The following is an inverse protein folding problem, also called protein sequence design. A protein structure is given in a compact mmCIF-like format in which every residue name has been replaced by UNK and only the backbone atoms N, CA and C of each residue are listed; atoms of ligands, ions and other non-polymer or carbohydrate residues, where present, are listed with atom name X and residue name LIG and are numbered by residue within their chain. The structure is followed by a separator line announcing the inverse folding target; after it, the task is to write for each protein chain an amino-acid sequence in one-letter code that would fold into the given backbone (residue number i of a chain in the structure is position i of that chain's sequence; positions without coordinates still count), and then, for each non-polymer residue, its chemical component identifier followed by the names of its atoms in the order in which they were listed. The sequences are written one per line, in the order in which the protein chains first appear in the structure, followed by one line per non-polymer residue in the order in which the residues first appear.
data_IF_574948030017
#
_entry.id   IF_574948030017
#
_cell.length_a   1.000
_cell.length_b   1.000
_cell.length_c   1.000
_cell.angle_alpha   90.00
_cell.angle_beta   90.00
_cell.angle_gamma   90.00
#
_symmetry.space_group_name_H-M   'P 1'
#
loop_
_entity.id
_entity.type
_entity.pdbx_description
1 polymer ?
#
# COMPACT_ATOMS: atom_id res chain seq x y z
N UNK A 1 7.23 22.31 -31.62
CA UNK A 1 6.78 21.97 -32.62
C UNK A 1 7.05 20.04 -32.74
N UNK A 2 5.76 19.74 -32.58
CA UNK A 2 5.89 18.14 -32.06
C UNK A 2 5.91 17.68 -33.99
N UNK A 3 6.92 16.99 -34.53
CA UNK A 3 7.06 16.36 -35.87
C UNK A 3 6.18 15.22 -35.94
N UNK A 4 5.50 15.55 -37.11
CA UNK A 4 4.12 15.07 -37.13
C UNK A 4 4.33 13.74 -38.31
N UNK A 5 5.81 13.87 -38.96
CA UNK A 5 5.96 12.62 -39.63
C UNK A 5 6.21 11.03 -39.40
N UNK A 6 5.58 10.46 -38.60
CA UNK A 6 5.52 9.06 -37.97
C UNK A 6 4.37 8.42 -38.91
N UNK A 7 4.46 8.49 -40.21
CA UNK A 7 3.75 7.51 -41.11
C UNK A 7 3.82 5.97 -40.40
N UNK A 8 3.14 5.48 -40.20
CA UNK A 8 2.84 4.01 -39.70
C UNK A 8 3.34 2.70 -40.61
N UNK A 9 4.36 2.07 -40.91
CA UNK A 9 4.81 1.31 -41.84
C UNK A 9 3.81 0.27 -40.53
N UNK A 10 2.86 -0.08 -41.71
CA UNK A 10 2.12 -1.43 -41.39
C UNK A 10 2.64 -2.33 -41.69
N UNK A 11 3.80 -3.28 -40.42
CA UNK A 11 4.30 -4.29 -40.70
C UNK A 11 3.32 -5.79 -41.65
N UNK A 12 4.45 -5.89 -42.38
CA UNK A 12 3.52 -7.05 -43.32
C UNK A 12 3.42 -8.17 -41.74
N UNK A 13 2.32 -8.47 -41.80
CA UNK A 13 1.34 -9.16 -40.47
C UNK A 13 1.80 -10.79 -40.67
N UNK A 14 2.26 -10.99 -41.71
CA UNK A 14 2.01 -12.33 -42.39
C UNK A 14 3.77 -12.93 -41.57
N UNK A 15 4.52 -13.08 -40.54
CA UNK A 15 5.60 -13.71 -39.93
C UNK A 15 5.00 -13.82 -38.76
N UNK A 16 4.73 -15.17 -38.06
CA UNK A 16 4.24 -15.43 -37.06
C UNK A 16 5.45 -15.25 -36.28
N UNK A 17 4.96 -14.34 -34.82
CA UNK A 17 5.53 -13.55 -34.07
C UNK A 17 6.81 -14.63 -33.50
N UNK A 18 7.73 -14.26 -33.53
CA UNK A 18 8.99 -15.42 -32.59
C UNK A 18 8.72 -15.31 -31.08
N UNK A 19 7.83 -14.76 -30.47
CA UNK A 19 7.04 -14.53 -29.42
C UNK A 19 5.47 -15.02 -29.05
N UNK A 20 5.27 -15.68 -27.90
CA UNK A 20 4.08 -16.05 -27.71
C UNK A 20 3.05 -15.13 -27.06
N UNK A 21 3.46 -14.47 -26.05
CA UNK A 21 3.23 -13.01 -25.59
C UNK A 21 4.06 -11.61 -25.46
N UNK A 22 3.96 -10.26 -25.66
CA UNK A 22 4.43 -9.19 -25.55
C UNK A 22 3.40 -8.61 -24.09
N UNK A 23 4.51 -8.27 -23.18
CA UNK A 23 4.18 -7.58 -21.99
C UNK A 23 4.77 -5.88 -22.48
N UNK A 24 3.76 -4.91 -22.38
CA UNK A 24 3.99 -3.43 -22.75
C UNK A 24 4.24 -2.56 -20.77
N UNK A 25 5.53 -2.70 -21.26
CA UNK A 25 6.12 -2.00 -19.74
C UNK A 25 6.37 -3.06 -18.47
N UNK A 26 7.85 -2.27 -18.23
CA UNK A 26 8.12 -3.26 -17.08
C UNK A 26 8.45 -2.59 -15.61
N UNK A 27 7.41 -2.35 -15.21
CA UNK A 27 7.23 -2.13 -13.77
C UNK A 27 6.62 -3.90 -13.22
N UNK A 28 6.84 -3.48 -12.07
CA UNK A 28 6.50 -4.53 -11.38
C UNK A 28 5.27 -5.83 -11.18
N UNK A 29 4.15 -4.71 -12.12
CA UNK A 29 3.14 -5.95 -12.40
C UNK A 29 3.28 -6.72 -14.03
N UNK A 30 3.94 -5.44 -15.12
CA UNK A 30 4.51 -6.19 -16.18
C UNK A 30 5.68 -7.54 -15.51
N UNK A 31 6.70 -6.81 -14.87
CA UNK A 31 7.39 -7.90 -14.84
C UNK A 31 6.95 -9.58 -14.21
N UNK A 32 6.04 -8.97 -12.92
CA UNK A 32 5.37 -10.11 -12.51
C UNK A 32 4.86 -11.19 -13.61
N UNK A 33 3.58 -10.29 -14.34
CA UNK A 33 3.23 -10.82 -15.23
C UNK A 33 4.36 -11.69 -16.40
N UNK A 34 5.19 -11.45 -16.65
CA UNK A 34 6.19 -11.78 -18.06
C UNK A 34 6.93 -12.67 -17.32
N UNK A 35 6.90 -12.40 -15.71
CA UNK A 35 7.96 -13.69 -15.26
C UNK A 35 7.00 -15.43 -15.12
N UNK A 36 5.69 -15.34 -14.70
CA UNK A 36 4.35 -15.98 -14.63
C UNK A 36 4.10 -16.95 -15.78
N UNK A 37 4.50 -16.14 -17.25
CA UNK A 37 4.27 -16.41 -18.87
C UNK A 37 5.39 -17.23 -18.97
N UNK A 38 6.89 -17.02 -18.64
CA UNK A 38 7.85 -17.59 -18.82
C UNK A 38 8.17 -18.45 -18.21
N UNK A 39 7.29 -18.81 -17.18
CA UNK A 39 7.62 -19.85 -16.32
C UNK A 39 6.46 -21.10 -16.80
N UNK A 40 5.63 -20.75 -17.19
CA UNK A 40 4.63 -22.02 -18.06
C UNK A 40 5.66 -21.77 -20.03
N UNK A 41 6.71 -21.70 -19.88
CA UNK A 41 7.12 -21.76 -20.94
C UNK A 41 6.60 -21.30 -22.11
N UNK A 42 6.14 -20.04 -21.99
CA UNK A 42 5.86 -19.10 -22.88
C UNK A 42 7.41 -18.11 -23.32
N UNK A 43 7.39 -17.64 -24.85
CA UNK A 43 7.93 -17.06 -24.76
C UNK A 43 7.88 -15.30 -25.03
N UNK A 44 8.14 -14.76 -24.40
CA UNK A 44 7.62 -13.22 -23.80
C UNK A 44 8.66 -12.35 -24.19
N UNK A 45 8.36 -11.58 -24.75
CA UNK A 45 9.10 -9.86 -25.05
C UNK A 45 8.14 -8.92 -23.68
N UNK A 46 9.35 -8.37 -23.17
CA UNK A 46 8.59 -7.20 -22.75
C UNK A 46 9.47 -6.01 -23.08
N UNK A 47 8.28 -5.21 -23.55
CA UNK A 47 8.74 -3.70 -24.16
C UNK A 47 8.58 -2.47 -23.12
N UNK A 48 9.68 -1.80 -22.88
CA UNK A 48 9.92 -0.46 -21.79
C UNK A 48 10.46 0.49 -22.21
N UNK A 49 9.75 1.34 -22.21
CA UNK A 49 9.95 2.47 -22.77
C UNK A 49 11.24 3.59 -21.73
N UNK A 50 11.44 3.55 -20.90
CA UNK A 50 11.91 4.25 -20.47
C UNK A 50 13.79 3.32 -20.34
N UNK A 51 15.38 3.73 -19.86
CA UNK A 51 16.31 2.63 -19.66
C UNK A 51 16.54 2.47 -18.81
N UNK A 52 15.21 1.75 -17.54
CA UNK A 52 15.62 1.18 -16.52
C UNK A 52 14.32 -0.06 -16.39
N UNK A 53 14.53 -0.32 -15.60
CA UNK A 53 12.95 -1.35 -15.25
C UNK A 53 12.38 -1.22 -13.73
N UNK A 54 11.71 -1.65 -13.24
CA UNK A 54 10.80 -1.45 -12.17
C UNK A 54 9.98 -0.47 -11.58
N UNK A 55 9.21 0.24 -12.70
CA UNK A 55 8.83 1.15 -12.67
C UNK A 55 8.89 2.01 -11.53
N UNK A 56 7.82 2.34 -10.61
CA UNK A 56 7.65 2.99 -9.44
C UNK A 56 8.34 2.24 -8.53
N UNK A 57 8.89 1.25 -8.33
CA UNK A 57 9.49 0.34 -7.65
C UNK A 57 11.06 0.47 -7.96
N UNK A 58 11.52 1.14 -9.15
CA UNK A 58 12.83 1.04 -9.30
C UNK A 58 13.40 2.03 -8.73
N UNK A 59 14.92 1.69 -8.67
CA UNK A 59 16.36 2.73 -8.03
C UNK A 59 16.66 3.42 -9.53
N UNK A 60 16.79 4.49 -9.28
CA UNK A 60 18.11 5.55 -10.22
C UNK A 60 18.91 6.47 -9.25
N UNK A 61 19.84 6.40 -10.43
CA UNK A 61 20.87 7.36 -10.18
C UNK A 61 20.26 8.94 -10.02
N UNK A 62 20.43 9.29 -9.20
CA UNK A 62 19.69 10.96 -9.63
C UNK A 62 20.83 12.07 -9.47
N UNK A 63 22.02 11.53 -8.48
CA UNK A 63 23.25 12.50 -8.90
C UNK A 63 24.22 11.74 -8.41
N UNK A 64 25.21 11.90 -9.03
CA UNK A 64 26.57 10.95 -8.98
C UNK A 64 27.03 10.17 -7.39
N UNK A 65 26.59 8.73 -7.48
CA UNK A 65 26.95 8.31 -5.96
C UNK A 65 25.19 8.47 -5.76
N UNK A 66 24.68 9.36 -6.02
CA UNK A 66 23.12 8.65 -5.09
C UNK A 66 22.04 8.41 -5.69
N UNK A 67 21.60 7.15 -5.55
CA UNK A 67 20.90 6.11 -6.13
C UNK A 67 19.43 6.85 -5.23
N UNK A 68 18.11 6.59 -5.81
CA UNK A 68 17.07 6.92 -5.26
C UNK A 68 16.06 6.06 -5.68
N UNK A 69 14.80 5.81 -5.12
CA UNK A 69 13.72 5.25 -5.30
C UNK A 69 12.75 6.27 -6.32
N UNK A 70 11.91 5.64 -7.37
CA UNK A 70 11.52 6.80 -8.32
C UNK A 70 10.16 7.28 -7.97
N UNK A 71 9.56 6.27 -7.34
CA UNK A 71 7.93 6.74 -6.46
C UNK A 71 7.77 5.78 -5.23
N UNK A 72 8.04 4.33 -5.39
CA UNK A 72 7.74 3.80 -3.98
C UNK A 72 9.00 3.68 -2.73
N UNK A 73 9.56 4.84 -1.80
CA UNK A 73 10.37 4.27 -0.70
C UNK A 73 10.21 3.00 0.09
N UNK A 74 9.07 2.51 0.51
CA UNK A 74 9.02 1.10 0.44
C UNK A 74 8.36 0.09 0.48
N UNK A 75 8.92 -1.19 0.57
CA UNK A 75 7.88 -1.96 -0.33
C UNK A 75 6.54 -2.49 0.85
N UNK A 76 5.53 -2.56 0.71
CA UNK A 76 4.32 -2.91 1.49
C UNK A 76 4.73 -4.20 1.62
N UNK A 77 3.80 -4.94 2.91
CA UNK A 77 4.25 -6.23 3.37
C UNK A 77 4.07 -7.20 1.97
N UNK A 78 4.48 -7.88 1.55
CA UNK A 78 4.08 -9.35 0.86
C UNK A 78 3.95 -10.57 1.19
N UNK A 79 2.88 -11.46 1.07
CA UNK A 79 2.11 -11.94 1.41
C UNK A 79 4.00 -13.53 0.85
N UNK A 80 3.46 -14.70 1.92
CA UNK A 80 5.00 -15.49 2.20
C UNK A 80 4.54 -16.13 0.73
N UNK A 81 3.63 -16.74 0.08
CA UNK A 81 3.12 -17.09 -1.11
C UNK A 81 3.61 -16.56 -1.96
N UNK A 82 3.62 -15.25 -2.48
CA UNK A 82 4.40 -14.53 -3.32
C UNK A 82 5.88 -14.49 -3.14
N UNK A 83 6.34 -14.41 -2.25
CA UNK A 83 7.78 -14.30 -2.18
C UNK A 83 8.46 -15.81 -2.31
N UNK A 84 7.59 -17.11 -1.86
CA UNK A 84 8.20 -18.34 -2.05
C UNK A 84 7.99 -18.36 -3.62
N UNK A 85 6.91 -18.09 -4.35
CA UNK A 85 6.82 -18.00 -5.63
C UNK A 85 7.93 -17.76 -6.78
N UNK A 86 8.11 -16.38 -6.10
CA UNK A 86 9.17 -15.62 -7.24
C UNK A 86 10.62 -15.69 -6.40
N UNK A 87 10.72 -16.54 -5.69
CA UNK A 87 12.05 -17.25 -5.37
C UNK A 87 12.73 -15.97 -4.59
N UNK A 88 11.93 -15.45 -3.43
CA UNK A 88 12.96 -14.19 -3.36
C UNK A 88 14.29 -14.39 -2.24
N UNK A 89 14.34 -15.54 -1.78
CA UNK A 89 15.48 -15.68 -1.16
C UNK A 89 16.73 -16.41 -2.30
N UNK A 90 16.44 -17.03 -3.24
CA UNK A 90 17.12 -17.23 -4.01
C UNK A 90 17.76 -16.74 -5.03
N UNK A 91 16.85 -15.47 -5.39
CA UNK A 91 17.20 -14.39 -6.15
C UNK A 91 18.26 -13.60 -5.60
N UNK A 92 18.35 -13.77 -4.12
CA UNK A 92 19.35 -12.49 -3.43
C UNK A 92 18.62 -11.36 -3.15
N UNK A 93 17.19 -11.54 -2.99
CA UNK A 93 16.50 -9.93 -2.28
C UNK A 93 16.46 -10.44 -0.86
N UNK A 94 16.79 -9.13 -0.77
CA UNK A 94 17.00 -9.24 1.10
C UNK A 94 16.10 -8.04 1.50
N UNK A 95 15.11 -8.06 2.49
CA UNK A 95 13.88 -7.90 2.66
C UNK A 95 14.46 -6.84 4.17
N UNK A 96 14.68 -5.46 4.38
CA UNK A 96 15.51 -5.05 5.61
C UNK A 96 14.51 -4.39 6.34
N UNK A 97 14.29 -4.69 7.37
CA UNK A 97 13.09 -4.44 8.11
C UNK A 97 12.96 -3.03 8.70
N UNK A 98 12.29 -1.69 8.37
CA UNK A 98 11.66 -0.78 8.91
C UNK A 98 11.71 -1.22 10.48
N UNK A 99 12.35 0.02 11.32
CA UNK A 99 11.92 -0.08 12.76
C UNK A 99 11.11 0.81 13.37
N UNK A 100 11.10 2.20 12.29
CA UNK A 100 10.04 3.00 12.31
C UNK A 100 9.29 3.05 11.30
N UNK A 101 8.26 3.39 11.58
CA UNK A 101 7.09 3.18 10.26
C UNK A 101 6.58 4.50 9.55
N UNK A 102 6.94 5.65 10.35
CA UNK A 102 6.75 6.83 9.98
C UNK A 102 7.07 7.96 10.58
N UNK A 103 7.20 9.13 10.36
CA UNK A 103 7.92 9.87 11.55
C UNK A 103 7.18 11.29 11.13
N UNK A 104 6.67 11.98 12.16
CA UNK A 104 5.77 13.27 11.85
C UNK A 104 6.39 14.11 12.49
N UNK A 105 6.84 15.47 11.56
CA UNK A 105 7.55 16.51 12.42
C UNK A 105 7.09 17.59 12.83
N UNK A 106 5.70 17.76 12.66
CA UNK A 106 4.82 18.90 12.90
C UNK A 106 3.65 17.92 14.33
N UNK A 107 4.63 17.08 14.98
CA UNK A 107 4.24 17.15 16.22
C UNK A 107 3.62 18.12 17.31
N UNK A 108 2.94 17.51 18.77
CA UNK A 108 2.87 18.63 19.75
C UNK A 108 3.88 18.99 20.16
N UNK A 109 4.38 20.84 20.61
CA UNK A 109 5.19 21.30 20.94
C UNK A 109 6.73 20.92 19.66
N UNK A 110 6.05 21.05 18.70
CA UNK A 110 7.79 21.00 17.83
C UNK A 110 8.40 19.30 18.19
N UNK A 111 7.96 18.59 18.86
CA UNK A 111 8.39 17.45 18.88
C UNK A 111 7.72 16.59 18.07
N UNK A 112 8.72 15.49 17.40
CA UNK A 112 8.39 14.47 16.32
C UNK A 112 7.53 13.47 17.30
N UNK A 113 6.34 13.45 16.69
CA UNK A 113 6.07 11.96 16.87
C UNK A 113 6.24 10.74 15.98
N UNK A 114 7.00 9.78 16.55
CA UNK A 114 7.73 8.49 15.81
C UNK A 114 6.71 7.65 16.10
N UNK A 115 6.15 6.97 14.59
CA UNK A 115 5.12 5.37 14.46
C UNK A 115 6.52 4.42 14.87
N UNK A 116 6.69 3.91 15.34
CA UNK A 116 7.65 2.61 15.70
C UNK A 116 6.98 1.52 15.65
N UNK A 117 7.35 0.31 14.85
CA UNK A 117 6.89 -1.33 14.89
C UNK A 117 6.97 -1.52 16.41
N UNK A 118 8.06 -1.04 17.05
CA UNK A 118 7.60 -2.27 18.20
C UNK A 118 6.76 -0.95 19.17
N UNK A 119 5.47 -1.60 19.62
CA UNK A 119 4.76 -1.47 20.13
C UNK A 119 4.35 -0.52 21.59
N UNK A 120 5.55 -0.87 22.76
CA UNK A 120 5.66 -0.75 23.66
C UNK A 120 6.63 0.87 23.75
N UNK A 121 7.31 0.91 22.79
CA UNK A 121 7.65 2.58 22.34
C UNK A 121 6.93 3.37 21.84
N UNK A 122 5.91 2.66 21.06
CA UNK A 122 5.08 3.89 20.13
C UNK A 122 4.03 3.99 21.53
N UNK A 123 3.30 3.14 22.35
CA UNK A 123 2.47 3.42 23.39
C UNK A 123 2.94 4.52 24.41
N UNK A 124 4.43 4.49 24.84
CA UNK A 124 5.39 5.35 25.55
C UNK A 124 5.44 6.53 24.86
N UNK A 125 5.69 6.48 23.31
CA UNK A 125 5.59 8.04 22.85
C UNK A 125 4.14 8.36 22.80
N UNK A 126 3.28 7.91 22.39
CA UNK A 126 1.89 8.24 22.40
C UNK A 126 1.34 8.82 23.94
N UNK A 127 1.46 8.27 24.90
CA UNK A 127 1.57 8.64 26.20
C UNK A 127 2.27 10.02 26.88
N UNK A 128 3.58 10.16 26.10
CA UNK A 128 4.64 10.71 26.49
C UNK A 128 3.92 12.41 25.74
N UNK A 129 3.38 12.47 24.33
CA UNK A 129 3.29 13.55 23.28
C UNK A 129 1.66 13.84 24.00
N UNK A 130 0.69 12.94 23.85
CA UNK A 130 -0.33 13.40 24.26
C UNK A 130 -1.40 12.76 24.71
N UNK A 131 -0.77 11.98 26.20
CA UNK A 131 -0.84 11.31 27.40
C UNK A 131 -2.08 10.39 26.77
N UNK A 132 -2.59 9.60 28.54
CA UNK A 132 -2.91 8.48 28.53
C UNK A 132 -4.51 8.35 27.52
N UNK A 133 -5.36 8.88 27.02
CA UNK A 133 -5.94 8.87 26.44
C UNK A 133 -6.05 8.30 25.04
N UNK A 134 -4.75 9.01 24.24
CA UNK A 134 -4.27 9.05 23.25
C UNK A 134 -3.92 7.75 22.70
N UNK A 135 -3.06 6.97 24.14
CA UNK A 135 -2.59 5.45 24.36
C UNK A 135 -3.58 4.89 24.08
N UNK A 136 -4.33 4.74 25.10
CA UNK A 136 -5.57 3.81 25.25
C UNK A 136 -6.55 3.93 23.65
N UNK A 137 -6.74 5.46 23.29
CA UNK A 137 -7.95 5.17 22.18
C UNK A 137 -7.03 4.49 20.43
N UNK A 138 -5.46 5.02 20.63
CA UNK A 138 -4.56 4.33 19.79
C UNK A 138 -4.69 2.57 19.86
N UNK A 139 -4.78 2.19 21.05
CA UNK A 139 -4.72 0.67 21.39
C UNK A 139 -6.07 -0.25 20.86
N UNK A 140 -7.25 0.63 21.48
CA UNK A 140 -8.75 0.36 20.58
C UNK A 140 -8.60 0.24 19.36
N UNK A 141 -8.16 1.58 18.41
CA UNK A 141 -8.07 1.41 16.83
C UNK A 141 -7.46 0.56 16.65
N UNK A 142 -6.20 0.16 16.76
CA UNK A 142 -5.42 -1.16 16.92
C UNK A 142 -6.27 -2.26 16.39
N UNK A 143 -7.04 -2.64 17.56
CA UNK A 143 -7.97 -3.74 18.40
C UNK A 143 -9.06 -3.58 17.09
N UNK A 144 -9.48 -2.50 16.91
CA UNK A 144 -10.94 -2.15 15.40
C UNK A 144 -10.58 -2.62 14.24
N UNK A 145 -8.75 -2.13 14.18
CA UNK A 145 -8.96 -2.22 12.47
C UNK A 145 -8.46 -3.98 12.10
N UNK A 146 -8.03 -4.82 13.35
CA UNK A 146 -7.49 -6.07 12.99
C UNK A 146 -8.64 -6.83 12.68
N UNK A 147 -9.96 -7.03 13.21
CA UNK A 147 -10.69 -7.70 11.81
C UNK A 147 -10.81 -7.91 10.94
N UNK A 148 -11.14 -5.93 10.51
CA UNK A 148 -10.98 -5.91 8.76
C UNK A 148 -9.95 -6.19 8.20
N UNK A 149 -9.16 -6.07 8.71
CA UNK A 149 -7.50 -6.00 8.24
C UNK A 149 -7.55 -7.51 7.78
N UNK A 150 -8.12 -8.36 8.79
CA UNK A 150 -7.86 -10.39 8.56
C UNK A 150 -9.17 -10.37 7.39
N UNK A 151 -10.18 -9.64 7.05
CA UNK A 151 -11.17 -10.11 6.42
C UNK A 151 -10.26 -9.53 4.59
N UNK A 152 -9.79 -8.55 4.63
CA UNK A 152 -9.02 -8.27 3.75
C UNK A 152 -7.76 -9.21 3.17
N UNK A 153 -7.43 -9.59 3.66
CA UNK A 153 -6.16 -9.95 3.62
C UNK A 153 -6.23 -11.56 3.63
N UNK A 154 -7.66 -12.35 3.69
CA UNK A 154 -8.53 -13.73 3.46
C UNK A 154 -8.76 -13.81 1.73
N UNK A 155 -8.82 -12.50 1.10
CA UNK A 155 -9.18 -11.66 -0.47
C UNK A 155 -7.83 -12.03 -1.19
N UNK A 156 -6.88 -11.15 -0.65
CA UNK A 156 -5.72 -10.70 -1.54
C UNK A 156 -5.42 -11.54 -2.57
N UNK A 157 -4.79 -12.54 -2.74
CA UNK A 157 -3.88 -13.53 -3.09
C UNK A 157 -4.66 -14.51 -4.83
N UNK A 158 -5.79 -15.08 -4.63
CA UNK A 158 -5.93 -15.95 -5.66
C UNK A 158 -7.23 -15.93 -5.20
N UNK A 159 -8.35 -15.48 -4.68
CA UNK A 159 -10.17 -15.59 -4.19
C UNK A 159 -10.57 -14.19 -5.24
N UNK A 160 -11.44 -14.65 -5.93
CA UNK A 160 -12.76 -13.75 -6.36
C UNK A 160 -12.89 -12.67 -5.29
N UNK A 161 -12.53 -11.56 -5.35
CA UNK A 161 -13.31 -10.31 -4.51
C UNK A 161 -14.47 -10.65 -3.71
N UNK A 162 -15.22 -11.04 -2.88
CA UNK A 162 -16.39 -10.67 -2.30
C UNK A 162 -17.08 -9.52 -2.46
N UNK A 163 -18.25 -9.08 -2.63
CA UNK A 163 -19.10 -7.96 -2.51
C UNK A 163 -19.45 -7.49 -0.80
N UNK A 164 -18.57 -6.25 -1.14
CA UNK A 164 -18.34 -5.30 0.28
C UNK A 164 -19.79 -6.05 1.28
N UNK A 165 -20.76 -5.80 0.48
CA UNK A 165 -21.94 -6.35 1.06
C UNK A 165 -22.26 -7.33 1.76
N UNK A 166 -21.64 -8.68 0.93
CA UNK A 166 -21.72 -10.03 1.60
C UNK A 166 -20.64 -10.22 2.41
N UNK A 167 -19.46 -9.54 2.62
CA UNK A 167 -18.89 -9.65 4.12
C UNK A 167 -19.45 -9.44 5.25
N UNK A 168 -19.99 -8.00 5.15
CA UNK A 168 -20.79 -7.53 6.05
C UNK A 168 -21.69 -8.25 6.46
N UNK A 169 -22.41 -8.89 5.52
CA UNK A 169 -23.97 -9.43 6.08
C UNK A 169 -23.13 -10.79 6.48
N UNK A 170 -22.49 -11.05 6.17
CA UNK A 170 -21.89 -12.64 6.83
C UNK A 170 -20.88 -12.81 8.07
N UNK A 171 -20.94 -11.30 8.40
CA UNK A 171 -19.90 -11.35 9.87
C UNK A 171 -20.31 -11.90 10.70
N UNK A 172 -20.01 -13.12 11.81
CA UNK A 172 -20.14 -13.83 12.66
C UNK A 172 -21.16 -13.04 14.03
N UNK A 173 -20.94 -11.53 14.24
CA UNK A 173 -21.78 -10.97 15.75
C UNK A 173 -22.25 -9.52 15.12
N UNK A 174 -23.05 -8.97 15.87
CA UNK A 174 -23.23 -7.75 15.05
C UNK A 174 -21.99 -7.03 15.40
N UNK A 175 -21.36 -7.04 16.29
CA UNK A 175 -20.16 -5.59 16.77
C UNK A 175 -19.14 -6.38 15.67
N UNK A 176 -18.90 -7.25 15.09
CA UNK A 176 -18.65 -7.27 13.80
C UNK A 176 -18.88 -6.91 12.48
N UNK A 177 -20.30 -6.93 12.13
CA UNK A 177 -21.24 -6.44 11.21
C UNK A 177 -20.66 -4.78 11.32
N UNK A 178 -20.83 -3.56 12.50
CA UNK A 178 -20.70 -2.69 12.32
C UNK A 178 -19.79 -2.50 12.74
N UNK A 179 -18.61 -3.10 13.09
CA UNK A 179 -17.09 -2.53 12.05
C UNK A 179 -16.63 -2.81 10.98
N UNK A 180 -17.01 -3.79 10.32
CA UNK A 180 -17.23 -3.84 8.66
C UNK A 180 -17.88 -2.38 8.48
N UNK A 181 -18.84 -2.44 8.42
CA UNK A 181 -19.76 -1.17 7.79
C UNK A 181 -18.94 0.22 8.09
N UNK A 182 -18.31 0.59 9.21
CA UNK A 182 -17.57 1.19 9.54
C UNK A 182 -16.63 1.72 8.66
N UNK A 183 -15.61 0.50 8.44
CA UNK A 183 -14.27 0.24 8.20
C UNK A 183 -14.71 0.65 6.31
N UNK A 184 -15.68 -0.04 5.95
CA UNK A 184 -16.21 -0.11 4.52
C UNK A 184 -16.62 1.40 3.82
N UNK A 185 -17.65 1.75 4.75
CA UNK A 185 -18.81 2.60 4.10
C UNK A 185 -18.27 3.96 5.20
N UNK A 186 -17.93 3.71 5.57
CA UNK A 186 -17.26 4.96 6.90
C UNK A 186 -16.26 6.11 6.34
N UNK A 187 -16.04 7.24 6.99
CA UNK A 187 -15.08 8.07 6.47
C UNK A 187 -14.09 8.00 7.47
N UNK A 188 -12.60 8.31 6.87
CA UNK A 188 -11.48 7.85 7.88
C UNK A 188 -12.18 9.01 9.51
N UNK A 189 -12.54 10.43 9.17
CA UNK A 189 -13.58 11.03 10.17
C UNK A 189 -13.77 10.02 11.38
N UNK A 190 -15.04 9.67 10.60
CA UNK A 190 -16.14 8.44 11.51
C UNK A 190 -15.23 7.73 13.03
N UNK A 191 -13.81 7.40 11.92
CA UNK A 191 -13.21 6.32 12.84
C UNK A 191 -12.17 7.28 13.53
N UNK A 192 -11.50 8.07 13.01
CA UNK A 192 -10.90 9.08 13.90
C UNK A 192 -11.46 9.56 15.28
N UNK A 193 -13.12 10.00 14.74
CA UNK A 193 -13.49 10.70 15.90
C UNK A 193 -14.46 9.51 16.70
N UNK A 194 -14.09 8.13 16.38
CA UNK A 194 -14.64 7.65 17.38
C UNK A 194 -13.48 7.03 18.70
N UNK A 195 -12.23 7.24 18.00
CA UNK A 195 -11.12 6.29 18.94
C UNK A 195 -9.82 8.07 19.63
N UNK A 196 -10.43 8.79 19.09
CA UNK A 196 -9.90 10.30 19.53
C UNK A 196 -11.01 11.86 19.50
N UNK A 197 -11.96 11.59 20.40
CA UNK A 197 -12.97 12.63 20.22
C UNK A 197 -12.34 14.25 20.31
N UNK A 198 -11.15 13.80 21.39
CA UNK A 198 -11.30 15.68 21.42
C UNK A 198 -10.42 16.37 20.27
N UNK A 199 -10.71 17.18 19.29
CA UNK A 199 -10.03 17.81 18.54
C UNK A 199 -9.07 18.76 18.77
N UNK A 200 -8.99 19.02 20.03
CA UNK A 200 -7.95 19.99 20.46
C UNK A 200 -6.51 19.66 20.59
N UNK A 201 -6.85 18.47 21.79
CA UNK A 201 -5.88 17.62 22.61
C UNK A 201 -5.16 16.61 21.54
N UNK A 202 -5.78 16.47 21.12
CA UNK A 202 -5.01 14.98 19.90
C UNK A 202 -5.13 16.10 18.48
N UNK A 203 -5.40 17.03 18.12
CA UNK A 203 -5.23 17.69 16.52
C UNK A 203 -4.34 17.10 15.42
N UNK A 204 -2.75 17.09 16.20
CA UNK A 204 -1.35 16.60 15.29
C UNK A 204 -1.81 15.02 15.10
N UNK A 205 -2.11 14.03 16.49
CA UNK A 205 -2.09 12.71 15.90
C UNK A 205 -3.41 12.52 15.01
N UNK A 206 -4.68 13.43 15.04
CA UNK A 206 -5.90 12.85 14.35
C UNK A 206 -5.39 13.66 12.47
N UNK A 207 -4.62 14.75 12.67
CA UNK A 207 -4.09 14.92 11.04
C UNK A 207 -3.23 14.25 10.54
N UNK A 208 -2.67 13.32 11.68
CA UNK A 208 -1.61 12.31 10.79
C UNK A 208 -2.62 11.03 10.64
N UNK A 209 -3.31 10.85 11.13
CA UNK A 209 -3.77 9.13 11.03
C UNK A 209 -5.06 9.63 9.35
N UNK A 210 -5.70 10.67 9.79
CA UNK A 210 -6.11 11.62 8.53
C UNK A 210 -5.53 11.20 6.97
N UNK A 211 -4.26 12.13 7.20
CA UNK A 211 -3.18 11.63 6.23
C UNK A 211 -3.15 10.34 5.78
N UNK A 212 -2.70 9.50 6.54
CA UNK A 212 -2.38 8.10 6.53
C UNK A 212 -3.47 7.35 5.56
N UNK A 213 -4.95 8.07 6.00
CA UNK A 213 -6.08 7.29 5.56
C UNK A 213 -6.50 7.68 4.18
N UNK A 214 -5.81 8.37 3.79
CA UNK A 214 -6.37 9.11 2.48
C UNK A 214 -4.93 9.47 1.34
N UNK A 215 -3.75 8.32 2.28
CA UNK A 215 -2.87 8.43 1.05
C UNK A 215 -3.27 7.43 -0.30
N UNK A 216 -2.95 7.60 -1.50
CA UNK A 216 -3.25 7.02 -2.22
C UNK A 216 -4.83 6.37 -2.83
N UNK A 217 -5.65 7.46 -2.07
CA UNK A 217 -7.13 7.37 -2.95
C UNK A 217 -7.66 8.59 -3.02
N UNK A 218 -8.71 9.09 -4.29
CA UNK A 218 -8.99 10.35 -4.70
C UNK A 218 -10.31 10.72 -3.23
N UNK A 219 -10.25 10.23 -2.31
CA UNK A 219 -11.23 10.56 -0.95
C UNK A 219 -10.67 11.19 -0.53
N UNK A 220 -10.98 12.81 0.32
CA UNK A 220 -10.70 13.28 1.84
C UNK A 220 -11.37 12.34 2.70
N UNK A 221 -10.46 12.98 3.70
CA UNK A 221 -10.61 12.24 5.80
C UNK A 221 -12.06 12.43 5.73
N UNK A 222 -12.94 13.04 5.16
CA UNK A 222 -14.57 13.08 5.38
C UNK A 222 -15.22 12.06 4.61
N UNK A 223 -14.89 11.78 3.67
CA UNK A 223 -15.65 11.34 2.44
C UNK A 223 -16.20 9.64 2.88
N UNK A 224 -17.04 9.25 2.34
CA UNK A 224 -17.89 7.99 2.87
C UNK A 224 -17.14 6.92 1.94
N UNK A 225 -16.65 5.68 2.24
CA UNK A 225 -15.34 5.12 1.81
C UNK A 225 -13.86 5.13 2.22
N UNK A 226 -13.52 6.55 2.80
CA UNK A 226 -12.17 6.61 2.90
C UNK A 226 -11.64 6.27 4.42
N UNK A 227 -12.47 5.07 4.95
CA UNK A 227 -11.78 4.74 6.40
C UNK A 227 -10.89 3.82 6.35
N UNK A 228 -10.63 3.05 5.30
CA UNK A 228 -9.87 2.15 4.70
C UNK A 228 -9.38 1.97 3.43
#
# INVERSE_FOLDING_TARGET
MLDSSVEGKTANINHPSPFDAIVIGAGHNGLATATVLARNNQKVLVLEKNGYVGGMGGTREILKGCENEVGASCMFPLSQEVKDYFEFEKNGVELIPLPVMAVNLTGKDGRPLIFYKNSLKLALGLLKNYGLSAMIGFGRFIKFCDYPAKMLDRYTARKTPQNLADMIAKAPTKAQREQLELAFNGSAMDIIDKFFPDPIKHKELRANMAFAAVQATYKGPYSKGSAM
#
